data_IF_766966469328
#
_entry.id   IF_766966469328
#
_cell.length_a   1.000
_cell.length_b   1.000
_cell.length_c   1.000
_cell.angle_alpha   90.00
_cell.angle_beta   90.00
_cell.angle_gamma   90.00
#
_symmetry.space_group_name_H-M   'P 1'
#
loop_
_entity.id
_entity.type
_entity.pdbx_description
1 polymer ?
#
# COMPACT_ATOMS: atom_id res chain seq x y z
N UNK A 1 -25.47 22.84 8.13
CA UNK A 1 -24.15 23.80 8.51
C UNK A 1 -23.04 22.86 8.29
N UNK A 2 -22.29 22.37 7.28
CA UNK A 2 -21.49 21.85 6.43
C UNK A 2 -20.32 21.23 7.40
N UNK A 3 -20.27 20.18 7.87
CA UNK A 3 -19.14 19.50 8.72
C UNK A 3 -18.13 19.19 7.26
N UNK A 4 -17.65 19.65 6.42
CA UNK A 4 -16.77 18.85 5.27
C UNK A 4 -15.10 18.95 6.20
N UNK A 5 -14.89 17.81 6.31
CA UNK A 5 -13.34 17.13 7.19
C UNK A 5 -12.58 18.40 6.53
N UNK A 6 -11.98 19.23 7.36
CA UNK A 6 -11.12 20.16 7.06
C UNK A 6 -10.05 18.89 6.87
N UNK A 7 -9.62 18.36 5.84
CA UNK A 7 -7.77 18.17 5.34
C UNK A 7 -7.07 18.74 6.63
N UNK A 8 -6.22 18.11 7.32
CA UNK A 8 -5.63 18.94 8.12
C UNK A 8 -4.75 19.18 7.52
N UNK A 9 -4.39 20.93 7.12
CA UNK A 9 -3.23 21.17 6.55
C UNK A 9 -1.94 21.21 6.91
N UNK A 10 -2.02 21.35 8.02
CA UNK A 10 -1.07 21.67 8.62
C UNK A 10 -0.48 19.75 8.93
N UNK A 11 -0.99 18.70 8.86
CA UNK A 11 -0.92 17.12 8.78
C UNK A 11 -0.01 17.31 7.07
N UNK A 12 -0.88 18.01 6.65
CA UNK A 12 -0.42 17.89 4.57
C UNK A 12 1.04 18.50 4.37
N UNK A 13 1.45 19.77 5.11
CA UNK A 13 2.59 20.03 5.02
C UNK A 13 3.47 19.34 5.92
N UNK A 14 3.49 19.15 7.16
CA UNK A 14 4.24 18.31 8.06
C UNK A 14 4.73 16.92 7.30
N UNK A 15 3.96 16.28 6.57
CA UNK A 15 4.05 15.47 5.54
C UNK A 15 5.06 15.33 4.47
N UNK A 16 4.57 16.43 3.76
CA UNK A 16 5.18 16.71 2.61
C UNK A 16 6.70 17.90 2.86
N UNK A 17 7.11 17.98 4.01
CA UNK A 17 8.24 18.65 4.47
C UNK A 17 9.60 17.67 5.36
N UNK A 18 8.17 16.60 6.08
CA UNK A 18 9.31 15.21 6.35
C UNK A 18 9.58 14.30 5.12
N UNK A 19 8.78 14.41 4.37
CA UNK A 19 9.53 13.65 2.82
C UNK A 19 10.44 14.60 1.77
N UNK A 20 10.87 16.07 2.37
CA UNK A 20 11.09 16.70 1.37
C UNK A 20 13.36 16.26 2.23
N UNK A 21 13.08 16.23 3.79
CA UNK A 21 14.11 15.65 4.53
C UNK A 21 14.44 14.32 4.23
N UNK A 22 14.13 13.74 3.35
CA UNK A 22 13.98 12.06 2.98
C UNK A 22 15.13 11.34 3.17
N UNK A 23 16.26 11.85 3.31
CA UNK A 23 17.71 11.38 3.64
C UNK A 23 17.89 10.88 5.10
N UNK A 24 17.06 10.95 6.26
CA UNK A 24 17.72 10.25 7.31
C UNK A 24 15.69 9.56 7.89
N UNK A 25 14.59 9.56 6.75
CA UNK A 25 13.19 8.84 6.98
C UNK A 25 13.27 7.75 7.37
N UNK A 26 12.69 7.30 8.32
CA UNK A 26 12.50 5.91 8.89
C UNK A 26 11.34 5.58 8.36
N UNK A 27 11.20 4.24 7.89
CA UNK A 27 9.80 3.66 6.66
C UNK A 27 8.83 3.97 8.09
N UNK A 28 8.83 3.88 9.00
CA UNK A 28 7.61 4.21 9.46
C UNK A 28 7.04 5.84 9.22
N UNK A 29 7.93 6.79 9.30
CA UNK A 29 7.55 7.67 8.91
C UNK A 29 6.82 7.93 7.57
N UNK A 30 8.04 7.23 6.78
CA UNK A 30 7.40 7.56 5.08
C UNK A 30 6.04 6.86 4.87
N UNK A 31 5.65 5.71 5.53
CA UNK A 31 4.51 5.55 5.63
C UNK A 31 3.15 6.19 6.63
N UNK A 32 3.91 6.58 7.41
CA UNK A 32 2.90 8.21 8.07
C UNK A 32 2.57 8.93 6.98
N UNK A 33 3.39 9.78 6.60
CA UNK A 33 3.48 10.73 5.71
C UNK A 33 2.58 10.57 4.33
N UNK A 34 2.70 9.73 3.69
CA UNK A 34 2.05 8.84 2.58
C UNK A 34 0.38 8.77 2.71
N UNK A 35 0.09 8.21 4.00
CA UNK A 35 -0.94 8.08 4.63
C UNK A 35 -2.01 9.20 4.55
N UNK A 36 -1.67 10.36 4.96
CA UNK A 36 -1.80 11.45 5.04
C UNK A 36 -2.15 12.23 3.83
N UNK A 37 -0.84 12.36 2.65
CA UNK A 37 -0.96 12.83 1.34
C UNK A 37 -1.44 12.07 0.36
N UNK A 38 -2.22 10.77 0.75
CA UNK A 38 -3.35 9.72 -0.60
C UNK A 38 -4.86 10.88 0.06
N UNK A 39 -4.76 11.42 1.04
CA UNK A 39 -5.92 12.29 1.58
C UNK A 39 -6.47 13.69 0.35
N UNK A 40 -5.16 14.16 -0.13
CA UNK A 40 -4.93 15.52 -0.89
C UNK A 40 -4.38 15.05 -2.28
N UNK A 41 -3.86 14.22 -2.61
CA UNK A 41 -3.62 13.72 -3.78
C UNK A 41 -3.40 12.40 -4.35
N UNK A 42 -4.46 11.43 -3.81
CA UNK A 42 -4.33 9.83 -4.44
C UNK A 42 -3.46 9.16 -5.81
N UNK A 43 -3.72 10.15 -6.42
CA UNK A 43 -3.10 9.49 -7.68
C UNK A 43 -1.88 9.85 -7.48
N UNK A 44 -0.82 10.54 -6.81
CA UNK A 44 0.45 10.88 -6.56
C UNK A 44 1.20 9.58 -5.40
N UNK A 45 0.19 9.30 -4.13
CA UNK A 45 0.63 8.71 -3.04
C UNK A 45 0.04 7.47 -3.34
N UNK A 46 -0.93 6.72 -3.79
CA UNK A 46 -1.52 5.42 -3.72
C UNK A 46 -0.30 4.62 -3.80
N UNK A 47 0.42 4.73 -5.55
CA UNK A 47 1.50 3.58 -5.86
C UNK A 47 2.99 3.57 -4.88
N UNK A 48 3.29 5.05 -3.90
CA UNK A 48 4.08 5.36 -3.22
C UNK A 48 3.79 4.55 -1.49
N UNK A 49 2.68 4.87 -1.34
CA UNK A 49 2.08 3.85 0.15
C UNK A 49 2.00 2.38 -0.62
N UNK A 50 1.77 1.82 -1.71
CA UNK A 50 1.68 0.68 -1.91
C UNK A 50 3.25 0.16 -1.56
N UNK A 51 4.30 1.29 -1.89
CA UNK A 51 5.63 0.09 -1.99
C UNK A 51 6.32 0.85 -0.82
N UNK A 52 5.86 1.51 0.15
CA UNK A 52 6.50 1.99 1.47
C UNK A 52 5.86 1.07 2.10
N UNK A 53 4.62 0.32 2.69
CA UNK A 53 3.98 -0.30 3.58
C UNK A 53 4.74 -1.67 3.70
N UNK A 54 5.04 -2.10 2.33
CA UNK A 54 5.86 -3.81 1.94
C UNK A 54 7.06 -3.61 2.52
N UNK A 55 7.70 -2.12 2.28
CA UNK A 55 9.47 -2.28 2.38
C UNK A 55 9.23 -2.49 4.23
N UNK A 56 8.44 -1.27 4.60
CA UNK A 56 8.29 -0.95 6.49
C UNK A 56 7.95 -2.37 6.63
N UNK A 57 7.20 -3.19 6.38
CA UNK A 57 6.76 -4.67 6.72
C UNK A 57 8.43 -5.77 6.70
N UNK A 58 8.81 -5.78 5.87
CA UNK A 58 9.96 -6.41 5.12
C UNK A 58 11.05 -5.74 6.38
N UNK A 59 10.96 -4.90 6.49
CA UNK A 59 12.71 -4.06 7.42
C UNK A 59 11.78 -4.02 8.92
N UNK A 60 11.01 -3.79 9.05
CA UNK A 60 11.00 -3.80 10.59
C UNK A 60 9.67 -5.18 11.47
N UNK A 61 8.84 -5.90 10.31
CA UNK A 61 8.20 -6.78 11.25
C UNK A 61 7.99 -8.21 10.13
N UNK A 62 9.91 -8.44 9.74
CA UNK A 62 9.72 -9.68 9.57
C UNK A 62 9.60 -10.97 11.61
N UNK A 63 9.66 -10.66 12.09
CA UNK A 63 9.40 -11.61 13.27
C UNK A 63 8.27 -11.38 13.51
N UNK A 64 7.53 -10.65 13.24
CA UNK A 64 5.80 -10.15 14.09
C UNK A 64 4.83 -10.31 12.29
N UNK A 65 4.47 -12.13 12.34
CA UNK A 65 3.47 -12.12 11.60
C UNK A 65 2.38 -11.74 10.94
N UNK A 66 1.42 -10.96 12.02
CA UNK A 66 0.57 -10.23 12.62
C UNK A 66 0.46 -8.93 11.81
N UNK A 67 1.98 -8.17 12.93
CA UNK A 67 1.62 -6.43 11.96
C UNK A 67 2.01 -7.02 10.26
N UNK A 68 3.12 -7.31 9.90
CA UNK A 68 3.62 -7.80 8.42
C UNK A 68 2.27 -7.80 7.58
N UNK A 69 1.32 -8.71 8.38
CA UNK A 69 0.47 -9.15 7.24
C UNK A 69 -1.01 -8.21 7.15
N UNK A 70 -1.06 -7.19 8.04
CA UNK A 70 -1.96 -6.02 8.33
C UNK A 70 -1.26 -4.83 7.31
N UNK A 71 0.01 -4.56 7.23
CA UNK A 71 0.78 -3.63 6.45
C UNK A 71 0.90 -4.34 4.98
N UNK A 72 0.80 -5.46 4.61
CA UNK A 72 0.63 -5.97 2.91
C UNK A 72 -0.63 -6.21 2.59
N UNK A 73 -2.00 -5.99 3.86
CA UNK A 73 -2.98 -6.10 3.04
C UNK A 73 -3.66 -4.26 3.02
N UNK A 74 -3.13 -3.44 3.93
CA UNK A 74 -3.07 -2.12 3.33
C UNK A 74 -2.35 -1.79 2.34
N UNK A 75 -1.53 -2.43 2.02
CA UNK A 75 -0.60 -2.24 0.38
C UNK A 75 -1.19 -2.81 -0.79
N UNK A 76 -2.10 -3.88 -0.98
CA UNK A 76 -3.17 -4.18 -1.55
C UNK A 76 -4.33 -3.66 -1.56
N UNK A 77 -5.07 -2.90 -0.50
CA UNK A 77 -5.94 -1.79 -0.45
C UNK A 77 -5.25 -0.32 -1.24
N UNK A 78 -4.30 -0.20 -0.95
CA UNK A 78 -3.84 1.20 -1.99
C UNK A 78 -3.25 0.74 -3.36
N UNK A 79 -3.23 -0.20 -3.66
CA UNK A 79 -2.89 -0.48 -5.00
C UNK A 79 -4.22 -0.66 -5.70
N UNK A 80 -5.32 -1.20 -4.94
CA UNK A 80 -6.38 -1.45 -5.72
C UNK A 80 -7.78 -0.33 -5.85
N UNK A 81 -7.13 1.10 -5.15
CA UNK A 81 -7.50 2.40 -5.37
C UNK A 81 -6.99 3.44 -5.74
N UNK A 82 -6.02 2.74 -6.86
CA UNK A 82 -5.17 3.22 -7.74
C UNK A 82 -6.11 3.39 -9.48
N UNK A 83 -6.02 4.37 -10.41
CA UNK A 83 -6.73 4.34 -10.84
C UNK A 83 -6.34 3.13 -12.06
N UNK A 84 -7.37 3.09 -12.88
CA UNK A 84 -6.78 1.95 -13.84
C UNK A 84 -6.31 2.36 -14.94
N UNK A 85 -5.75 3.47 -15.35
CA UNK A 85 -4.94 4.35 -16.87
C UNK A 85 -3.47 4.00 -15.87
N UNK A 86 -3.16 4.05 -14.52
CA UNK A 86 -1.91 4.32 -14.19
C UNK A 86 -1.37 2.78 -14.58
N UNK A 87 0.35 2.91 -15.42
CA UNK A 87 0.87 2.00 -15.81
C UNK A 87 1.05 0.92 -14.92
N UNK A 88 0.81 1.07 -13.65
CA UNK A 88 1.88 0.48 -13.15
C UNK A 88 1.04 -0.29 -11.91
N UNK A 89 -0.08 0.14 -12.07
CA UNK A 89 -1.31 -0.12 -11.12
C UNK A 89 -1.41 -1.96 -11.17
N UNK A 90 -1.34 -2.78 -12.51
CA UNK A 90 -1.27 -4.15 -12.32
C UNK A 90 -0.02 -4.49 -11.55
N UNK A 91 1.22 -4.26 -11.89
CA UNK A 91 2.46 -4.42 -11.20
C UNK A 91 2.57 -4.55 -10.01
N UNK A 92 2.29 -3.16 -9.61
CA UNK A 92 1.92 -3.20 -8.00
C UNK A 92 0.90 -3.97 -7.25
N UNK A 93 -0.12 -3.90 -7.94
CA UNK A 93 -1.22 -4.82 -7.08
C UNK A 93 -0.80 -6.23 -7.24
N UNK A 94 -0.76 -6.55 -8.26
CA UNK A 94 0.04 -8.39 -8.47
C UNK A 94 1.62 -8.17 -7.53
N UNK A 95 2.47 -7.71 -7.05
CA UNK A 95 3.27 -7.81 -6.08
C UNK A 95 2.76 -7.57 -4.97
N UNK A 96 2.03 -6.69 -4.76
CA UNK A 96 1.38 -6.67 -3.35
C UNK A 96 0.75 -7.87 -3.24
N UNK A 97 -0.30 -8.46 -3.84
CA UNK A 97 -1.11 -9.72 -3.66
C UNK A 97 0.08 -10.96 -3.58
N UNK A 98 1.07 -11.30 -4.24
CA UNK A 98 1.70 -12.02 -3.82
C UNK A 98 2.62 -11.90 -2.52
N UNK A 99 2.87 -10.76 -1.62
CA UNK A 99 3.89 -11.09 -0.35
C UNK A 99 2.62 -11.07 0.56
N UNK A 100 0.93 -10.19 0.33
CA UNK A 100 0.21 -10.69 1.22
C UNK A 100 -0.34 -12.16 1.14
N UNK A 101 0.04 -12.95 -0.07
CA UNK A 101 -0.48 -14.11 -0.17
C UNK A 101 0.61 -15.01 0.80
N UNK A 102 2.30 -15.12 0.62
CA UNK A 102 2.92 -14.93 1.51
C UNK A 102 2.81 -15.61 2.67
N UNK A 103 2.08 -14.02 3.79
CA UNK A 103 1.90 -13.80 4.67
C UNK A 103 1.03 -14.45 5.21
N UNK A 104 -0.25 -14.87 4.35
CA UNK A 104 -0.94 -16.03 5.09
C UNK A 104 -1.20 -17.41 4.88
N UNK A 105 0.05 -17.64 4.07
CA UNK A 105 0.41 -18.86 3.88
C UNK A 105 1.91 -19.17 5.38
N UNK A 106 2.03 -18.05 5.75
CA UNK A 106 3.52 -18.11 6.83
C UNK A 106 2.20 -18.30 8.42
N UNK A 107 1.27 -17.98 7.99
CA UNK A 107 -0.11 -18.14 9.25
C UNK A 107 -0.99 -18.91 9.37
N UNK A 108 -0.93 -19.84 8.19
CA UNK A 108 -1.67 -20.92 8.42
C UNK A 108 -2.94 -20.86 8.18
N UNK A 109 -3.44 -19.36 7.36
CA UNK A 109 -4.76 -18.89 6.36
C UNK A 109 -4.94 -19.51 5.29
N UNK A 110 -4.85 -20.64 4.87
CA UNK A 110 -5.11 -21.10 4.11
C UNK A 110 -6.17 -21.31 3.06
N UNK A 111 -7.58 -21.12 4.07
CA UNK A 111 -8.50 -20.75 3.45
C UNK A 111 -8.93 -19.53 2.00
N UNK A 112 -7.95 -18.66 2.89
CA UNK A 112 -8.17 -17.20 2.12
C UNK A 112 -7.62 -17.42 0.46
N UNK A 113 -6.62 -18.27 0.46
CA UNK A 113 -5.23 -18.15 -0.27
C UNK A 113 -6.21 -18.16 -1.54
N UNK A 114 -7.31 -18.71 -2.14
CA UNK A 114 -7.77 -19.69 -3.49
C UNK A 114 -8.03 -18.15 -3.77
N UNK A 115 -8.86 -17.39 -2.78
CA UNK A 115 -9.56 -15.57 -3.20
C UNK A 115 -8.28 -14.95 -3.56
N UNK A 116 -7.29 -14.78 -3.16
CA UNK A 116 -6.13 -13.86 -3.43
C UNK A 116 -5.42 -14.47 -4.92
N UNK A 117 -5.10 -15.98 -5.21
CA UNK A 117 -4.47 -16.66 -5.94
C UNK A 117 -5.34 -16.43 -7.70
N UNK A 118 -6.86 -15.97 -7.28
CA UNK A 118 -7.76 -15.84 -8.23
C UNK A 118 -8.14 -14.35 -8.92
N UNK A 119 -7.68 -13.49 -8.07
CA UNK A 119 -7.18 -12.43 -8.15
C UNK A 119 -6.08 -12.04 -8.92
N UNK A 120 -4.71 -11.95 -8.47
CA UNK A 120 -3.41 -12.09 -9.04
C UNK A 120 -3.69 -12.72 -10.55
N UNK A 121 -4.12 -14.16 -10.73
CA UNK A 121 -4.45 -14.46 -12.17
C UNK A 121 -5.68 -13.27 -12.47
N UNK A 122 -6.68 -12.77 -12.43
CA UNK A 122 -7.29 -11.88 -12.88
C UNK A 122 -6.43 -10.48 -13.38
N UNK A 123 -5.62 -10.04 -12.14
CA UNK A 123 -5.24 -8.80 -12.50
C UNK A 123 -3.35 -9.08 -13.68
N UNK A 124 -2.94 -10.29 -13.62
CA UNK A 124 -2.11 -10.44 -14.57
C UNK A 124 -2.31 -10.17 -16.45
N UNK A 125 -3.96 -11.54 -16.15
CA UNK A 125 -4.17 -11.40 -17.53
C UNK A 125 -5.04 -10.10 -18.30
N UNK A 126 -5.26 -9.59 -16.77
CA UNK A 126 -5.87 -8.15 -17.81
C UNK A 126 -4.85 -7.33 -18.58
N UNK A 127 -3.71 -7.48 -18.42
CA UNK A 127 -2.44 -6.66 -18.66
C UNK A 127 -2.42 -7.05 -19.99
N UNK A 128 -2.12 -8.48 -20.22
CA UNK A 128 -1.69 -9.42 -21.69
C UNK A 128 -2.58 -9.08 -22.57
N UNK A 129 -4.32 -8.47 -22.50
CA UNK A 129 -4.93 -8.21 -23.67
C UNK A 129 -5.35 -6.83 -24.00
N UNK A 130 -4.24 -6.26 -23.92
CA UNK A 130 -4.90 -4.85 -23.73
C UNK A 130 -3.90 -4.44 -24.77
#
# INVERSE_FOLDING_TARGET
MNSSSHINHNAVLRARVALLASWELLAKEEVAAYRVLVDVSPLAYLPRLAVALREYSRQEFSGDPRTALALHAESVAAARRMCALEPERTDLLVDALVHYRERLVLMGRHAEVPAVDREISLAGGSADSA
#
